data_IF_730637456769
#
_entry.id   IF_730637456769
#
_cell.length_a   1.000
_cell.length_b   1.000
_cell.length_c   1.000
_cell.angle_alpha   90.00
_cell.angle_beta   90.00
_cell.angle_gamma   90.00
#
_symmetry.space_group_name_H-M   'P 1'
#
loop_
_entity.id
_entity.type
_entity.pdbx_description
1 polymer ?
#
# COMPACT_ATOMS: atom_id res chain seq x y z
N UNK A 1 -28.00 -7.38 -43.22
CA UNK A 1 -26.88 -6.62 -44.79
C UNK A 1 -25.84 -6.38 -43.28
N UNK A 2 -25.01 -6.61 -42.48
CA UNK A 2 -24.02 -7.51 -43.68
C UNK A 2 -22.85 -6.97 -44.01
N UNK A 3 -21.51 -6.95 -43.43
CA UNK A 3 -20.20 -6.39 -43.54
C UNK A 3 -19.31 -7.67 -42.89
N UNK A 4 -18.44 -8.25 -44.04
CA UNK A 4 -17.57 -9.23 -43.25
C UNK A 4 -16.44 -8.52 -43.51
N UNK A 5 -15.52 -9.12 -42.34
CA UNK A 5 -14.28 -8.79 -42.59
C UNK A 5 -13.29 -9.65 -43.42
N UNK A 6 -12.28 -8.57 -43.35
CA UNK A 6 -11.07 -9.30 -43.86
C UNK A 6 -9.41 -8.51 -43.66
N UNK A 7 -8.64 -8.74 -43.32
CA UNK A 7 -7.12 -8.79 -43.36
C UNK A 7 -6.30 -9.62 -43.09
N UNK A 8 -5.40 -10.65 -43.48
CA UNK A 8 -4.81 -11.67 -43.16
C UNK A 8 -3.07 -11.30 -43.52
N UNK A 9 -2.39 -12.02 -42.82
CA UNK A 9 -0.88 -11.73 -43.63
C UNK A 9 0.21 -11.08 -42.36
N UNK A 10 1.43 -10.75 -42.23
CA UNK A 10 2.01 -12.69 -41.75
C UNK A 10 2.94 -12.34 -40.88
N UNK A 11 3.06 -13.40 -39.92
CA UNK A 11 4.61 -13.69 -39.18
C UNK A 11 5.62 -12.57 -38.44
N UNK A 12 5.54 -12.88 -37.07
CA UNK A 12 6.33 -12.33 -36.12
C UNK A 12 6.08 -12.29 -34.83
N UNK A 13 7.06 -13.31 -34.06
CA UNK A 13 6.61 -13.90 -32.51
C UNK A 13 6.05 -12.88 -31.72
N UNK A 14 5.08 -13.32 -31.12
CA UNK A 14 4.47 -12.90 -29.70
C UNK A 14 5.66 -12.00 -28.97
N UNK A 15 6.72 -11.11 -29.15
CA UNK A 15 7.06 -10.38 -28.14
C UNK A 15 5.86 -9.59 -26.79
N UNK A 16 6.55 -10.69 -25.64
CA UNK A 16 5.27 -10.07 -24.38
C UNK A 16 6.10 -8.63 -24.22
N UNK A 17 5.96 -7.77 -24.24
CA UNK A 17 6.06 -6.34 -23.67
C UNK A 17 5.04 -6.20 -22.50
N UNK A 18 5.50 -6.01 -21.25
CA UNK A 18 4.73 -6.08 -20.12
C UNK A 18 3.85 -4.83 -20.38
N UNK A 19 2.22 -5.16 -20.15
CA UNK A 19 1.34 -4.18 -19.82
C UNK A 19 1.66 -3.31 -18.65
N UNK A 20 2.49 -2.18 -18.88
CA UNK A 20 2.23 -1.21 -17.96
C UNK A 20 0.92 -0.60 -17.84
N UNK A 21 -0.04 -1.36 -16.89
CA UNK A 21 -1.46 -0.59 -16.33
C UNK A 21 -1.24 0.62 -15.70
N UNK A 22 -1.22 2.04 -16.23
CA UNK A 22 -1.35 3.25 -15.17
C UNK A 22 -2.41 2.89 -14.61
N UNK A 23 -2.45 3.22 -13.51
CA UNK A 23 -3.45 2.37 -12.19
C UNK A 23 -4.10 3.86 -12.60
N UNK A 24 -5.86 4.18 -12.60
CA UNK A 24 -6.79 5.38 -12.83
C UNK A 24 -6.73 5.52 -11.35
N UNK A 25 -6.55 7.30 -10.88
CA UNK A 25 -7.50 7.76 -9.94
C UNK A 25 -8.20 7.24 -9.06
N UNK A 26 -9.14 7.00 -10.06
CA UNK A 26 -10.66 6.13 -10.01
C UNK A 26 -10.53 4.96 -9.16
N UNK A 27 -9.33 4.33 -9.44
CA UNK A 27 -9.24 2.84 -8.41
C UNK A 27 -8.83 3.32 -6.82
N UNK A 28 -8.02 4.22 -6.47
CA UNK A 28 -7.28 4.34 -5.18
C UNK A 28 -8.92 5.00 -4.32
N UNK A 29 -9.52 6.21 -5.26
CA UNK A 29 -10.94 6.88 -4.72
C UNK A 29 -12.08 5.36 -4.15
N UNK A 30 -11.97 4.38 -5.22
CA UNK A 30 -12.69 3.45 -5.03
C UNK A 30 -12.46 2.27 -3.53
N UNK A 31 -10.93 2.37 -3.48
CA UNK A 31 -10.62 1.30 -2.09
C UNK A 31 -10.44 2.04 -0.55
N UNK A 32 -10.60 3.87 -0.64
CA UNK A 32 -10.48 4.43 0.25
C UNK A 32 -12.26 4.98 0.84
N UNK A 33 -13.38 4.24 0.01
CA UNK A 33 -14.26 4.28 0.10
C UNK A 33 -15.16 2.70 1.36
N UNK A 34 -14.19 2.05 1.30
CA UNK A 34 -14.36 0.94 2.06
C UNK A 34 -14.00 1.04 3.54
N UNK A 35 -13.20 1.72 4.06
CA UNK A 35 -12.59 1.79 5.48
C UNK A 35 -13.13 3.12 5.76
N UNK A 36 -13.37 3.25 7.01
CA UNK A 36 -14.04 4.85 7.56
C UNK A 36 -13.05 5.30 8.95
N UNK A 37 -12.15 6.35 8.33
CA UNK A 37 -11.46 6.69 9.84
C UNK A 37 -12.37 7.43 10.76
N UNK A 38 -11.47 6.48 12.29
CA UNK A 38 -12.28 7.14 13.34
C UNK A 38 -11.46 7.76 14.11
N UNK A 39 -11.56 9.30 13.86
CA UNK A 39 -11.54 10.29 14.84
C UNK A 39 -11.79 10.14 16.31
N UNK A 40 -10.81 9.53 16.89
CA UNK A 40 -10.48 9.57 18.35
C UNK A 40 -9.05 10.30 18.92
N UNK A 41 -8.63 10.77 20.00
CA UNK A 41 -8.17 11.67 20.04
C UNK A 41 -6.51 10.91 21.11
N UNK A 42 -6.81 9.98 21.45
CA UNK A 42 -6.25 9.15 21.85
C UNK A 42 -5.16 8.82 20.87
N UNK A 43 -5.68 8.08 19.89
CA UNK A 43 -4.80 7.76 18.73
C UNK A 43 -4.09 8.89 17.93
N UNK A 44 -4.21 9.78 18.26
CA UNK A 44 -3.83 11.21 17.14
C UNK A 44 -2.55 11.81 18.40
N UNK A 45 -2.66 11.31 19.80
CA UNK A 45 -2.12 11.37 20.79
C UNK A 45 -0.55 10.33 20.77
N UNK A 46 -0.92 9.13 20.00
CA UNK A 46 -0.16 7.44 19.67
C UNK A 46 0.73 8.36 18.84
N UNK A 47 -0.09 8.44 17.87
CA UNK A 47 0.74 9.01 16.28
C UNK A 47 1.79 10.07 16.52
N UNK A 48 1.76 11.18 17.30
CA UNK A 48 2.52 12.48 17.67
C UNK A 48 3.65 12.17 18.10
N UNK A 49 3.39 10.85 19.48
CA UNK A 49 4.52 10.44 20.41
C UNK A 49 5.17 9.72 19.49
N UNK A 50 5.07 9.08 18.31
CA UNK A 50 5.24 7.92 17.68
C UNK A 50 5.75 8.66 16.60
N UNK A 51 6.27 10.02 16.05
CA UNK A 51 6.78 10.60 15.07
C UNK A 51 8.00 11.40 15.78
N UNK A 52 8.99 11.30 15.54
CA UNK A 52 10.17 12.15 15.97
C UNK A 52 11.19 11.99 15.68
N UNK A 53 12.36 13.14 15.64
CA UNK A 53 13.57 12.86 15.09
C UNK A 53 14.62 11.71 16.16
N UNK A 54 15.06 11.01 15.44
CA UNK A 54 15.96 10.36 16.41
C UNK A 54 17.82 10.47 15.96
N UNK A 55 18.91 9.80 16.28
CA UNK A 55 20.25 9.92 16.45
C UNK A 55 19.96 10.33 14.74
N UNK A 56 20.33 9.02 14.00
CA UNK A 56 20.38 9.08 12.45
C UNK A 56 19.34 8.62 11.61
N UNK A 57 17.93 9.29 11.56
CA UNK A 57 17.11 8.50 11.39
C UNK A 57 15.88 9.50 12.03
N UNK A 58 14.86 10.49 10.36
CA UNK A 58 13.75 10.81 11.25
C UNK A 58 12.41 9.77 11.47
N UNK A 59 11.84 9.53 12.76
CA UNK A 59 10.80 8.38 12.76
C UNK A 59 9.54 9.03 12.62
N UNK A 60 8.92 8.16 11.50
CA UNK A 60 7.56 8.89 11.34
C UNK A 60 6.85 7.60 11.40
N UNK A 61 5.54 7.83 12.49
CA UNK A 61 5.07 6.71 13.50
C UNK A 61 2.97 7.25 12.96
N UNK A 62 2.30 6.41 12.56
CA UNK A 62 0.96 6.14 12.89
C UNK A 62 0.41 5.14 13.54
N UNK A 63 -0.58 5.63 14.10
CA UNK A 63 -1.34 4.86 14.66
C UNK A 63 -2.77 5.24 14.65
N UNK A 64 -3.80 4.46 13.69
CA UNK A 64 -4.85 5.06 13.40
C UNK A 64 -6.08 4.25 13.38
N UNK A 65 -7.32 4.42 13.55
CA UNK A 65 -8.14 2.98 13.83
C UNK A 65 -9.40 3.92 12.67
N UNK A 66 -9.51 2.15 12.28
CA UNK A 66 -10.24 2.33 11.23
C UNK A 66 -11.42 1.27 11.35
N UNK A 67 -13.08 1.36 10.89
CA UNK A 67 -14.50 0.64 10.85
C UNK A 67 -14.43 0.42 9.53
N UNK A 68 -14.68 -1.05 9.45
CA UNK A 68 -14.97 -1.34 7.86
C UNK A 68 -16.54 -1.44 7.72
N UNK A 69 -16.55 -0.21 6.64
CA UNK A 69 -18.31 -0.05 6.66
C UNK A 69 -18.67 -1.50 5.48
N UNK A 70 -20.13 -1.21 6.49
CA UNK A 70 -20.72 -2.01 6.23
C UNK A 70 -21.12 -2.32 4.46
N UNK A 71 -20.95 -3.80 4.14
CA UNK A 71 -20.93 -3.69 2.42
C UNK A 71 -22.57 -3.63 1.67
N UNK A 72 -23.62 -2.67 2.25
CA UNK A 72 -24.92 -2.68 1.93
C UNK A 72 -25.20 -1.43 0.52
N UNK A 73 -23.86 -0.45 0.70
CA UNK A 73 -23.91 0.46 0.02
C UNK A 73 -22.89 0.19 -1.86
N UNK A 74 -22.31 -0.68 -1.61
CA UNK A 74 -20.90 -1.04 -2.39
C UNK A 74 -20.97 -2.16 -2.45
N UNK A 75 -22.13 -3.16 -2.87
CA UNK A 75 -22.01 -4.17 -3.28
C UNK A 75 -21.63 -4.69 -4.60
N UNK A 76 -21.78 -3.78 -5.30
CA UNK A 76 -21.45 -4.20 -6.77
C UNK A 76 -19.67 -3.86 -7.08
N UNK A 77 -19.48 -3.21 -6.24
CA UNK A 77 -17.90 -2.51 -6.07
C UNK A 77 -17.44 -4.27 -5.24
N UNK A 78 -18.05 -4.29 -4.04
CA UNK A 78 -17.78 -5.60 -3.63
C UNK A 78 -16.89 -6.85 -4.63
N UNK A 79 -18.04 -7.16 -5.45
CA UNK A 79 -18.19 -7.65 -6.61
C UNK A 79 -17.12 -8.03 -7.44
N UNK A 80 -16.80 -6.48 -7.63
CA UNK A 80 -15.77 -6.58 -8.83
C UNK A 80 -14.04 -6.62 -8.57
N UNK A 81 -14.29 -6.37 -7.29
CA UNK A 81 -12.73 -6.09 -6.46
C UNK A 81 -12.16 -7.58 -6.22
N UNK A 82 -13.30 -8.56 -5.68
CA UNK A 82 -12.87 -10.20 -5.22
C UNK A 82 -13.18 -10.77 -6.73
N UNK A 83 -14.21 -10.12 -7.98
CA UNK A 83 -13.91 -11.17 -9.07
C UNK A 83 -12.53 -10.40 -9.59
N UNK A 84 -11.96 -9.23 -9.34
CA UNK A 84 -10.31 -9.34 -9.63
C UNK A 84 -9.15 -10.19 -9.27
N UNK A 85 -9.36 -10.27 -7.69
CA UNK A 85 -8.64 -11.23 -6.81
C UNK A 85 -8.49 -12.64 -7.59
N UNK A 86 -10.15 -13.23 -7.71
CA UNK A 86 -11.00 -14.23 -7.97
C UNK A 86 -9.90 -14.51 -9.53
N UNK A 87 -9.57 -13.50 -10.27
CA UNK A 87 -9.19 -13.59 -11.79
C UNK A 87 -7.53 -13.80 -11.93
N UNK A 88 -7.05 -12.55 -10.95
CA UNK A 88 -5.40 -12.95 -10.83
C UNK A 88 -4.88 -13.93 -10.05
N UNK A 89 -5.85 -14.76 -8.82
CA UNK A 89 -5.25 -16.03 -8.27
C UNK A 89 -5.90 -17.24 -9.05
N UNK A 90 -6.87 -16.86 -10.28
CA UNK A 90 -6.21 -17.91 -11.29
C UNK A 90 -5.65 -18.25 -12.03
N UNK A 91 -5.19 -16.97 -12.37
CA UNK A 91 -3.76 -16.87 -13.28
C UNK A 91 -2.85 -17.32 -12.49
N UNK A 92 -2.35 -16.95 -11.53
CA UNK A 92 -1.09 -18.07 -10.62
C UNK A 92 -1.26 -18.89 -10.16
N UNK A 93 -3.03 -19.53 -10.27
CA UNK A 93 -2.80 -21.21 -9.95
C UNK A 93 -2.77 -21.71 -11.59
N UNK A 94 -3.15 -21.33 -12.70
CA UNK A 94 -2.57 -21.69 -13.82
C UNK A 94 -1.16 -21.73 -14.28
N UNK A 95 -0.79 -20.66 -13.77
CA UNK A 95 1.17 -20.77 -13.97
C UNK A 95 1.69 -21.95 -12.88
N UNK A 96 1.36 -21.73 -11.86
CA UNK A 96 1.76 -22.78 -10.81
C UNK A 96 1.73 -24.37 -11.54
N UNK A 97 0.25 -24.57 -12.39
CA UNK A 97 0.16 -25.58 -12.69
C UNK A 97 1.11 -25.72 -13.48
N UNK A 98 1.66 -25.18 -14.81
CA UNK A 98 2.55 -25.37 -15.65
C UNK A 98 4.02 -25.42 -15.11
N UNK A 99 4.04 -24.86 -13.98
CA UNK A 99 5.63 -24.94 -12.96
C UNK A 99 6.06 -26.30 -12.45
N UNK A 100 4.97 -27.24 -11.69
CA UNK A 100 4.66 -28.49 -11.24
C UNK A 100 3.46 -28.46 -10.37
N UNK A 101 2.61 -29.43 -10.33
CA UNK A 101 1.17 -29.50 -9.57
C UNK A 101 1.20 -29.70 -7.85
N UNK A 102 2.45 -30.38 -7.50
CA UNK A 102 2.40 -30.83 -6.25
C UNK A 102 2.77 -29.77 -5.13
N UNK A 103 3.58 -29.05 -5.86
CA UNK A 103 3.74 -27.83 -4.61
C UNK A 103 3.20 -26.64 -4.80
N UNK A 104 2.39 -26.33 -5.36
CA UNK A 104 1.90 -25.12 -5.86
C UNK A 104 0.50 -25.04 -5.46
N UNK A 105 -0.51 -25.88 -5.60
CA UNK A 105 -2.03 -25.87 -4.78
C UNK A 105 -1.52 -26.08 -3.63
N UNK A 106 -0.58 -26.20 -2.41
CA UNK A 106 -0.11 -26.42 -1.79
C UNK A 106 0.16 -25.00 -1.00
N UNK A 107 0.65 -23.98 -1.91
CA UNK A 107 0.91 -22.63 -1.68
C UNK A 107 -0.32 -21.82 -1.64
N UNK A 108 -1.19 -21.90 -2.14
CA UNK A 108 -2.54 -21.43 -2.69
C UNK A 108 -3.45 -20.82 -1.45
N UNK A 109 -3.24 -22.45 -1.15
CA UNK A 109 -3.46 -23.06 0.27
C UNK A 109 -3.10 -22.19 1.37
N UNK A 110 -2.14 -22.46 1.59
CA UNK A 110 -0.89 -21.20 2.54
C UNK A 110 -1.09 -19.54 2.55
N UNK A 111 -2.00 -19.23 2.27
CA UNK A 111 -1.74 -17.79 2.39
C UNK A 111 -1.71 -16.91 3.72
N UNK A 112 -1.16 -16.32 4.12
CA UNK A 112 -1.14 -15.46 5.78
C UNK A 112 -3.03 -15.45 6.01
N UNK A 113 -3.83 -15.11 5.50
CA UNK A 113 -5.23 -15.07 5.45
C UNK A 113 -6.06 -16.11 5.50
N UNK A 114 -5.40 -17.19 5.07
CA UNK A 114 -6.09 -18.70 4.98
C UNK A 114 -6.49 -19.29 4.00
N UNK A 115 -6.66 -19.91 3.26
CA UNK A 115 -7.60 -20.87 1.51
C UNK A 115 -8.25 -19.03 1.06
N UNK A 116 -7.71 -18.61 0.18
CA UNK A 116 -8.32 -17.53 -0.39
C UNK A 116 -9.38 -18.09 -1.46
N UNK A 117 -10.41 -19.11 -1.15
CA UNK A 117 -11.52 -19.41 -1.95
C UNK A 117 -12.39 -19.39 -1.02
N UNK A 118 -11.96 -18.92 0.11
CA UNK A 118 -12.86 -18.54 1.13
C UNK A 118 -13.31 -17.67 1.04
N UNK A 119 -14.35 -16.39 1.36
CA UNK A 119 -14.79 -15.11 0.51
C UNK A 119 -14.55 -14.48 2.18
N UNK A 120 -14.47 -15.06 3.39
CA UNK A 120 -13.31 -14.49 4.29
C UNK A 120 -11.97 -14.14 4.23
N UNK A 121 -11.51 -15.01 3.80
CA UNK A 121 -9.78 -14.75 3.85
C UNK A 121 -9.59 -13.31 2.58
N UNK A 122 -10.00 -13.58 1.62
CA UNK A 122 -9.86 -12.71 0.60
C UNK A 122 -10.94 -11.04 1.22
N UNK A 123 -11.87 -10.93 2.02
CA UNK A 123 -12.48 -9.92 2.52
C UNK A 123 -10.85 -8.81 3.58
N UNK A 124 -10.64 -9.83 4.15
CA UNK A 124 -9.71 -9.74 4.92
C UNK A 124 -8.69 -9.22 4.54
N UNK A 125 -7.74 -9.62 3.18
CA UNK A 125 -7.02 -9.26 2.70
C UNK A 125 -7.55 -7.54 1.95
N UNK A 126 -8.65 -7.58 1.73
CA UNK A 126 -9.00 -6.12 0.85
C UNK A 126 -9.28 -5.43 2.00
N UNK A 127 -9.79 -5.70 3.13
CA UNK A 127 -9.92 -4.40 4.05
C UNK A 127 -8.54 -4.09 4.34
N UNK A 128 -7.10 -4.24 4.59
CA UNK A 128 -5.81 -4.05 5.34
C UNK A 128 -5.22 -3.60 3.55
N UNK A 129 -5.26 -3.62 2.19
CA UNK A 129 -5.20 -3.03 1.10
C UNK A 129 -6.09 -1.95 1.33
N UNK A 130 -7.57 -1.68 1.51
CA UNK A 130 -7.79 -0.44 1.55
C UNK A 130 -7.87 0.60 2.82
N UNK A 131 -7.03 0.00 4.04
CA UNK A 131 -6.56 0.57 5.50
C UNK A 131 -5.81 1.37 4.41
N UNK A 132 -4.60 0.59 3.59
CA UNK A 132 -3.38 1.54 3.37
C UNK A 132 -3.63 2.85 2.42
N UNK A 133 -4.55 2.27 1.65
CA UNK A 133 -5.11 3.44 0.46
C UNK A 133 -5.54 4.68 1.20
N UNK A 134 -6.04 4.26 2.62
CA UNK A 134 -6.65 5.18 3.36
C UNK A 134 -5.67 5.86 4.35
N UNK A 135 -4.69 5.32 4.44
CA UNK A 135 -3.95 5.98 5.23
C UNK A 135 -2.93 6.86 4.49
N UNK A 136 -2.66 6.39 3.02
CA UNK A 136 -1.28 6.76 2.30
C UNK A 136 -2.52 7.35 0.94
N UNK A 137 -3.29 8.34 0.96
CA UNK A 137 -3.91 8.67 -0.40
C UNK A 137 -3.28 9.48 -1.57
N UNK A 138 -1.65 8.96 -1.83
CA UNK A 138 -0.47 9.76 -2.36
C UNK A 138 -0.67 8.42 -2.94
N UNK A 139 -0.60 7.05 -2.35
CA UNK A 139 -0.01 5.96 -3.26
C UNK A 139 -1.08 5.03 -3.40
N UNK A 140 -1.00 4.09 -4.50
CA UNK A 140 -1.85 3.11 -5.35
C UNK A 140 -1.07 1.42 -4.58
N UNK A 141 -1.75 0.64 -3.35
CA UNK A 141 -1.85 -0.10 -2.87
C UNK A 141 -2.51 -1.23 -3.31
N UNK A 142 -3.42 -1.08 -4.47
CA UNK A 142 -4.04 -1.55 -5.61
C UNK A 142 -3.67 -3.29 -6.06
N UNK A 143 -2.00 -2.95 -6.13
CA UNK A 143 -0.84 -3.48 -6.79
C UNK A 143 -0.87 -4.84 -6.12
N UNK A 144 -0.77 -4.77 -4.86
CA UNK A 144 -0.07 -5.39 -3.38
C UNK A 144 -0.86 -6.82 -4.19
N UNK A 145 -0.09 -8.12 -3.62
CA UNK A 145 -0.35 -9.98 -3.44
C UNK A 145 -0.58 -9.54 -1.97
N UNK A 146 -1.48 -10.83 -1.63
CA UNK A 146 -1.30 -11.82 -0.52
C UNK A 146 -0.29 -12.25 0.43
N UNK A 147 1.04 -12.03 -0.33
CA UNK A 147 2.26 -12.84 0.36
C UNK A 147 2.85 -11.40 0.85
N UNK A 148 2.70 -10.17 0.05
CA UNK A 148 3.04 -9.09 0.96
C UNK A 148 2.70 -8.76 2.62
N UNK A 149 1.92 -9.98 2.73
CA UNK A 149 1.78 -9.82 4.30
C UNK A 149 2.22 -11.24 5.16
N UNK A 150 1.83 -10.93 6.43
CA UNK A 150 2.01 -12.21 7.55
C UNK A 150 1.74 -12.16 8.68
N UNK A 151 0.70 -13.19 8.85
CA UNK A 151 0.32 -13.73 9.97
C UNK A 151 0.80 -13.92 11.00
N UNK A 152 0.46 -12.91 12.33
CA UNK A 152 1.07 -12.57 13.36
C UNK A 152 0.80 -13.91 14.30
N UNK A 153 1.19 -14.48 14.47
CA UNK A 153 0.27 -15.55 15.79
C UNK A 153 0.63 -15.58 17.64
N UNK A 154 1.39 -13.95 17.42
CA UNK A 154 1.55 -14.25 19.15
C UNK A 154 1.58 -12.58 19.31
N UNK A 155 0.74 -11.87 19.42
CA UNK A 155 0.64 -10.56 19.97
C UNK A 155 2.07 -10.19 20.89
N UNK A 156 1.85 -10.81 22.11
CA UNK A 156 3.29 -10.56 22.89
C UNK A 156 4.36 -10.06 22.46
N UNK A 157 4.81 -11.22 21.42
CA UNK A 157 6.17 -10.69 20.03
C UNK A 157 5.68 -9.69 19.63
N UNK A 158 4.82 -9.51 19.07
CA UNK A 158 4.58 -8.53 17.98
C UNK A 158 4.64 -6.94 18.88
N UNK A 159 4.15 -6.48 20.29
CA UNK A 159 4.41 -5.60 20.87
C UNK A 159 5.94 -6.08 21.38
N UNK A 160 6.01 -7.08 21.59
CA UNK A 160 8.04 -6.78 21.93
C UNK A 160 8.62 -6.51 20.92
N UNK A 161 8.93 -6.59 20.01
CA UNK A 161 9.38 -6.45 18.68
C UNK A 161 9.48 -4.50 18.62
N UNK A 162 8.03 -4.02 18.70
CA UNK A 162 7.48 -2.72 18.24
C UNK A 162 8.29 -2.02 19.55
N UNK A 163 8.49 -2.56 20.78
CA UNK A 163 8.60 -2.32 22.22
C UNK A 163 10.12 -1.99 22.00
N UNK A 164 11.31 -3.11 21.59
CA UNK A 164 12.63 -2.78 21.57
C UNK A 164 12.97 -2.21 20.51
N UNK A 165 11.91 -1.87 19.05
CA UNK A 165 12.31 -0.84 18.47
C UNK A 165 11.90 0.85 19.03
N UNK A 166 11.43 0.89 19.79
CA UNK A 166 11.07 1.99 20.12
C UNK A 166 11.96 2.27 21.31
N UNK A 167 12.69 1.19 22.40
CA UNK A 167 13.13 1.56 23.13
C UNK A 167 15.03 1.33 22.22
N UNK A 168 15.16 1.61 21.33
CA UNK A 168 16.56 1.64 20.73
C UNK A 168 16.44 3.15 19.77
N UNK A 169 15.11 3.28 20.04
CA UNK A 169 15.13 5.33 19.46
C UNK A 169 15.56 6.26 20.50
N UNK A 170 15.65 5.46 21.96
CA UNK A 170 15.24 6.25 23.06
C UNK A 170 13.76 6.57 23.48
N UNK A 171 12.88 5.84 22.95
CA UNK A 171 11.42 6.26 23.32
C UNK A 171 10.97 5.21 24.09
N UNK A 172 11.72 4.61 24.98
CA UNK A 172 10.73 3.29 25.59
C UNK A 172 9.93 3.45 26.94
N UNK A 173 10.24 5.04 27.34
CA UNK A 173 9.11 5.34 28.84
C UNK A 173 8.00 5.09 28.72
N UNK A 174 7.20 5.23 27.74
CA UNK A 174 5.60 5.89 27.50
C UNK A 174 5.26 4.14 26.70
N UNK A 175 5.73 3.38 26.57
CA UNK A 175 4.80 2.09 25.82
C UNK A 175 3.53 1.50 26.13
N UNK A 176 3.95 1.14 27.64
CA UNK A 176 2.61 0.83 28.52
C UNK A 176 1.35 1.19 28.25
N UNK A 177 1.68 2.52 28.58
CA UNK A 177 0.20 3.60 28.58
C UNK A 177 -0.02 3.60 26.86
N UNK A 178 0.48 3.31 26.22
CA UNK A 178 0.06 3.25 24.56
C UNK A 178 -1.02 2.05 24.28
N UNK A 179 -0.15 0.64 24.90
CA UNK A 179 -0.52 -0.39 24.37
C UNK A 179 -2.49 -0.80 25.49
N UNK A 180 -2.08 -0.17 26.47
CA UNK A 180 -3.58 0.01 27.54
C UNK A 180 -4.35 0.91 26.74
N UNK A 181 -4.05 2.27 26.11
CA UNK A 181 -5.11 2.83 25.68
C UNK A 181 -5.47 1.87 23.74
N UNK A 182 -4.46 1.74 23.67
CA UNK A 182 -5.11 0.41 22.10
C UNK A 182 -5.78 -0.23 22.56
N UNK A 183 -5.61 -1.16 23.48
CA UNK A 183 -6.62 -2.22 24.20
C UNK A 183 -7.66 -2.09 24.24
N UNK A 184 -7.73 -0.90 25.14
CA UNK A 184 -8.98 -0.37 25.27
C UNK A 184 -10.04 0.02 24.16
N UNK A 185 -9.58 0.49 22.83
CA UNK A 185 -10.50 1.03 21.78
C UNK A 185 -10.50 -0.37 20.65
N UNK A 186 -9.55 -1.62 20.96
CA UNK A 186 -9.58 -2.76 19.67
C UNK A 186 -9.28 -4.08 20.37
N UNK A 187 -9.61 -4.25 21.45
CA UNK A 187 -9.45 -5.61 22.37
C UNK A 187 -8.40 -6.33 21.69
N UNK A 188 -7.49 -6.32 22.30
CA UNK A 188 -5.70 -6.74 21.13
C UNK A 188 -6.04 -8.21 21.20
N UNK A 189 -6.31 -8.61 22.20
CA UNK A 189 -6.37 -10.72 22.53
C UNK A 189 -7.68 -11.15 21.34
N UNK A 190 -8.21 -10.12 20.84
CA UNK A 190 -9.57 -10.62 20.06
C UNK A 190 -9.05 -10.02 18.71
N UNK A 191 -7.96 -10.19 18.20
CA UNK A 191 -7.62 -9.19 17.12
C UNK A 191 -6.71 -10.30 16.23
N UNK A 192 -7.21 -10.65 15.21
CA UNK A 192 -6.27 -11.21 14.07
C UNK A 192 -5.18 -9.86 13.62
N UNK A 193 -3.80 -10.43 13.68
CA UNK A 193 -2.82 -9.89 13.59
C UNK A 193 -2.03 -9.65 11.76
N UNK A 194 -1.69 -8.92 11.22
CA UNK A 194 -1.12 -8.98 9.95
C UNK A 194 0.13 -7.83 9.90
N UNK A 195 1.49 -8.39 9.62
CA UNK A 195 2.10 -7.70 9.47
C UNK A 195 2.20 -7.49 7.57
N UNK A 196 3.23 -6.17 6.99
CA UNK A 196 3.38 -5.68 6.15
C UNK A 196 5.00 -5.90 5.30
N UNK A 197 5.49 -6.49 4.73
CA UNK A 197 6.35 -6.59 4.47
C UNK A 197 6.29 -6.87 2.69
N UNK A 198 6.42 -5.80 2.05
CA UNK A 198 6.66 -6.16 0.65
C UNK A 198 8.12 -6.64 0.34
N UNK A 199 7.91 -7.23 -0.69
CA UNK A 199 9.09 -7.51 -2.02
C UNK A 199 9.70 -5.69 -2.02
N UNK A 200 10.75 -5.96 -1.97
CA UNK A 200 11.79 -4.49 -2.32
C UNK A 200 10.86 -3.82 -3.41
N UNK A 201 11.12 -4.18 -4.61
CA UNK A 201 10.53 -3.59 -5.82
C UNK A 201 8.89 -3.67 -5.57
N UNK A 202 8.01 -3.98 -4.97
CA UNK A 202 7.06 -3.89 -4.88
C UNK A 202 6.10 -3.13 -4.06
N UNK A 203 6.86 -2.77 -2.75
CA UNK A 203 6.37 -1.67 -2.15
C UNK A 203 5.78 -0.13 -2.73
N UNK A 204 4.57 0.19 -2.92
CA UNK A 204 4.29 1.23 -3.33
C UNK A 204 4.72 2.36 -2.44
N UNK A 205 5.47 2.28 -1.27
CA UNK A 205 5.50 3.49 -0.21
C UNK A 205 7.07 3.36 0.30
N UNK A 206 7.47 2.17 -0.69
CA UNK A 206 9.19 2.04 -0.33
C UNK A 206 9.78 3.41 -1.25
N UNK A 207 9.58 4.24 -0.94
CA UNK A 207 10.75 6.06 -1.48
C UNK A 207 12.00 5.92 -0.46
N UNK A 208 12.63 6.69 -1.33
CA UNK A 208 13.80 7.05 -1.36
C UNK A 208 14.28 7.65 0.01
N UNK A 209 15.33 7.29 0.69
CA UNK A 209 15.61 6.97 2.20
C UNK A 209 14.69 6.12 3.11
N UNK A 210 14.22 5.41 3.27
CA UNK A 210 13.15 4.35 3.66
C UNK A 210 14.58 3.47 4.47
N UNK A 211 14.64 3.44 5.43
CA UNK A 211 15.95 2.41 5.90
C UNK A 211 15.04 1.59 6.73
N UNK A 212 14.42 1.30 7.11
CA UNK A 212 13.55 0.19 7.66
C UNK A 212 12.01 0.73 7.87
N UNK A 213 10.97 0.12 7.78
CA UNK A 213 9.73 0.09 8.06
C UNK A 213 9.38 -1.35 9.16
N UNK A 214 8.22 -1.24 10.18
CA UNK A 214 7.64 -1.79 10.62
C UNK A 214 5.88 -1.55 10.59
N UNK A 215 4.92 -2.32 9.41
CA UNK A 215 3.75 -2.10 9.82
C UNK A 215 2.75 -3.59 10.14
N UNK A 216 2.09 -2.63 10.96
CA UNK A 216 0.85 -3.74 11.69
C UNK A 216 0.06 -3.94 11.60
N UNK A 217 -1.53 -4.42 11.22
CA UNK A 217 -2.86 -4.40 11.19
C UNK A 217 -3.39 -5.04 12.13
N UNK A 218 -4.65 -4.60 13.22
CA UNK A 218 -4.84 -5.41 14.18
C UNK A 218 -6.57 -5.95 13.84
N UNK A 219 -6.68 -6.25 13.41
CA UNK A 219 -8.00 -6.63 13.02
C UNK A 219 -9.13 -7.35 13.63
N UNK A 220 -9.37 -6.39 14.78
CA UNK A 220 -10.86 -7.32 15.58
C UNK A 220 -11.93 -7.21 14.26
N UNK A 221 -12.92 -8.75 14.42
CA UNK A 221 -13.54 -8.95 13.50
C UNK A 221 -15.22 -8.66 13.98
N UNK A 222 -15.29 -8.81 15.57
CA UNK A 222 -16.22 -8.42 15.86
C UNK A 222 -17.01 -7.15 15.90
N UNK A 223 -16.04 -5.88 16.60
CA UNK A 223 -15.76 -4.20 16.68
C UNK A 223 -15.81 -3.98 14.93
N UNK A 224 -15.44 -4.88 14.01
CA UNK A 224 -15.32 -4.45 12.64
C UNK A 224 -14.43 -3.10 12.57
N UNK A 225 -13.42 -3.93 13.54
CA UNK A 225 -12.02 -2.14 13.45
C UNK A 225 -10.81 -2.98 13.12
N UNK A 226 -10.46 -2.25 12.77
CA UNK A 226 -8.71 -2.23 11.49
C UNK A 226 -7.77 -1.48 12.09
N UNK A 227 -6.95 -1.46 13.47
CA UNK A 227 -5.96 -0.68 13.66
C UNK A 227 -5.12 -0.67 12.39
N UNK A 228 -4.25 0.39 12.28
CA UNK A 228 -3.09 0.39 11.60
C UNK A 228 -2.33 0.84 12.18
N UNK A 229 -1.15 0.11 12.52
CA UNK A 229 0.35 0.65 13.57
C UNK A 229 1.14 0.58 12.81
N UNK A 230 1.75 1.70 12.06
CA UNK A 230 3.27 1.98 11.10
C UNK A 230 4.39 2.56 12.24
N UNK A 231 5.93 2.23 12.12
CA UNK A 231 6.96 2.78 11.83
C UNK A 231 7.60 2.91 10.83
N UNK A 232 8.11 4.07 10.64
CA UNK A 232 9.28 4.19 9.36
C UNK A 232 10.77 5.30 10.08
N UNK A 233 11.61 4.27 9.61
CA UNK A 233 12.45 5.30 9.45
C UNK A 233 13.40 5.63 8.55
N UNK A 234 13.03 6.59 8.16
CA UNK A 234 13.59 7.83 7.01
C UNK A 234 14.87 8.38 7.44
N UNK A 235 16.29 8.11 6.18
CA UNK A 235 17.30 8.98 6.28
C UNK A 235 17.07 10.32 6.62
N UNK A 236 18.03 10.86 7.28
CA UNK A 236 18.26 12.49 7.06
C UNK A 236 18.73 13.08 5.94
N UNK A 237 19.25 12.25 5.31
CA UNK A 237 20.07 12.49 3.57
C UNK A 237 18.89 12.58 3.05
N UNK A 238 17.88 12.10 3.17
CA UNK A 238 16.98 11.61 1.86
C UNK A 238 16.01 13.09 1.79
N UNK A 239 16.27 14.26 1.39
CA UNK A 239 15.54 15.24 0.78
C UNK A 239 16.61 16.30 -0.06
N UNK A 240 16.13 16.47 -1.40
CA UNK A 240 16.80 17.39 -2.39
C UNK A 240 16.66 16.87 -3.85
N UNK A 241 15.43 16.84 -4.26
CA UNK A 241 15.00 16.99 -5.25
C UNK A 241 13.35 17.31 -5.16
N UNK A 242 13.32 18.75 -5.90
CA UNK A 242 11.78 19.29 -5.86
C UNK A 242 11.77 20.59 -4.70
N UNK A 243 12.91 21.64 -4.64
CA UNK A 243 12.65 22.83 -4.69
C UNK A 243 14.07 23.19 -5.62
N UNK A 244 13.74 23.42 -7.02
CA UNK A 244 14.31 24.31 -7.37
C UNK A 244 13.74 25.65 -7.21
N UNK A 245 14.48 26.67 -6.73
CA UNK A 245 15.12 28.05 -6.64
C UNK A 245 15.37 28.56 -7.84
N UNK A 246 13.73 29.37 -8.59
CA UNK A 246 13.93 30.07 -9.66
C UNK A 246 14.73 31.10 -9.39
N UNK A 247 15.83 30.94 -8.92
CA UNK A 247 17.20 32.05 -8.83
C UNK A 247 17.35 32.65 -10.25
N UNK A 248 16.67 33.75 -10.90
CA UNK A 248 16.82 34.47 -11.70
C UNK A 248 17.44 35.09 -12.35
N UNK A 249 18.52 33.98 -12.99
CA UNK A 249 19.93 34.46 -13.99
C UNK A 249 20.16 34.90 -15.29
N UNK A 250 19.57 36.48 -15.03
CA UNK A 250 19.61 37.66 -16.49
C UNK A 250 20.94 36.83 -17.07
N UNK A 251 20.24 36.19 -18.38
CA UNK A 251 21.23 36.09 -19.84
C UNK A 251 20.79 37.16 -20.92
N UNK A 252 21.72 38.62 -20.47
CA UNK A 252 21.55 39.43 -21.63
C UNK A 252 22.11 38.99 -22.85
N UNK A 253 22.02 38.57 -24.01
CA UNK A 253 22.93 38.15 -24.95
C UNK A 253 22.08 39.17 -25.87
N UNK A 254 22.69 39.89 -26.76
CA UNK A 254 22.22 40.98 -27.89
C UNK A 254 21.29 40.53 -28.83
N UNK A 255 20.73 40.73 -29.67
CA UNK A 255 19.74 40.07 -30.94
C UNK A 255 20.64 41.28 -31.48
N UNK A 256 21.13 41.27 -32.60
CA UNK A 256 21.41 41.56 -33.64
C UNK A 256 20.62 41.51 -34.63
N UNK A 257 19.96 43.16 -35.20
CA UNK A 257 19.32 43.73 -36.15
C UNK A 257 19.42 42.64 -37.47
N UNK A 258 20.43 41.47 -38.19
CA UNK A 258 20.26 41.91 -39.95
C UNK A 258 19.81 40.41 -40.41
N UNK A 259 19.08 39.34 -40.21
CA UNK A 259 18.23 38.56 -40.45
C UNK A 259 17.04 39.25 -41.08
N UNK A 260 16.88 39.96 -41.31
CA UNK A 260 15.39 40.32 -41.68
C UNK A 260 15.42 40.79 -43.43
N UNK A 261 16.00 39.89 -44.11
CA UNK A 261 15.61 39.57 -45.59
C UNK A 261 14.35 38.63 -46.21
N UNK A 262 13.79 39.03 -46.57
CA UNK A 262 12.34 38.47 -47.39
C UNK A 262 12.41 36.77 -48.08
N UNK A 263 11.57 36.73 -48.67
CA UNK A 263 10.55 36.79 -50.02
C UNK A 263 9.46 36.30 -49.38
N UNK A 264 8.53 37.45 -50.43
CA UNK A 264 6.99 37.13 -50.33
C UNK A 264 6.42 36.07 -51.45
N UNK A 265 5.53 35.77 -51.55
CA UNK A 265 4.68 35.18 -52.26
C UNK A 265 4.74 33.53 -53.13
N UNK A 266 3.89 32.70 -53.01
CA UNK A 266 3.03 32.41 -54.00
C UNK A 266 1.65 31.65 -52.68
#
# INVERSE_FOLDING_TARGET
>A
RGIILKRVSREGQPTFLPIHFTTSRTTIIVLSFWMKFLEISDFETISRGLSFEAQDCRVSGKCELYTTKAAGVDKKLYKQLERHLEARMQETLALARSLSPDDTSKNIAKSPFGPLDLISSRRTFVYLVATLNASHPDHDFSILQPFDFRKERNLKIVMNTFNTTLFNLGRGKQLQAMWDLIDHHVELLNCDIYSYYPDGDSDPHGGDGLIWSATYFFFNKHLKRVLYLSLRGLSKNATHEDEESVDGDNWGAQYSEEDMVGVMEV
#
